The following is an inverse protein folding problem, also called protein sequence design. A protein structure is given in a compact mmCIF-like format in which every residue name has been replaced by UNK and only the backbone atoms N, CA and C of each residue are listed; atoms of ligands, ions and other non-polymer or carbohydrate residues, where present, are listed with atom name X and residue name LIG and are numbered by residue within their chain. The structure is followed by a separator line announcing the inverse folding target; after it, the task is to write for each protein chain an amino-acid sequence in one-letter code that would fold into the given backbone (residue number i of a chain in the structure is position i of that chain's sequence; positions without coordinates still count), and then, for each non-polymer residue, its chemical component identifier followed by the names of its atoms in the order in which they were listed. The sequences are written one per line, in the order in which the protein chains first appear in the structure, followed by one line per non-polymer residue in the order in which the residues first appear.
data_IF_957521191817
#
_entry.id   IF_957521191817
#
_cell.length_a   1.000
_cell.length_b   1.000
_cell.length_c   1.000
_cell.angle_alpha   90.00
_cell.angle_beta   90.00
_cell.angle_gamma   90.00
#
_symmetry.space_group_name_H-M   'P 1'
#
loop_
_entity.id
_entity.type
_entity.pdbx_description
1 polymer ?
#
# COMPACT_ATOMS: atom_id res chain seq x y z
N UNK A 1 11.85 3.20 -0.18
CA UNK A 1 12.64 1.43 -0.93
C UNK A 1 11.76 0.47 0.77
N UNK A 2 12.85 0.29 1.43
CA UNK A 2 12.34 0.01 2.90
C UNK A 2 10.92 -0.14 3.48
N UNK A 3 10.62 0.94 3.74
CA UNK A 3 8.44 1.13 3.61
C UNK A 3 8.09 0.17 3.17
N UNK A 4 8.41 -0.09 1.46
CA UNK A 4 7.89 -0.71 0.56
C UNK A 4 8.01 -1.89 0.47
N UNK A 5 9.43 -2.16 1.13
CA UNK A 5 9.76 -3.72 0.95
C UNK A 5 9.17 -4.37 2.18
N UNK A 6 8.79 -3.82 3.11
CA UNK A 6 8.58 -4.21 4.49
C UNK A 6 7.35 -3.43 4.92
N UNK A 7 5.64 -4.07 4.39
CA UNK A 7 4.63 -3.66 5.35
C UNK A 7 4.27 -4.10 6.10
N UNK A 8 3.93 -2.82 7.62
CA UNK A 8 3.61 -3.15 8.82
C UNK A 8 2.54 -4.70 8.77
N UNK A 9 2.61 -5.12 9.58
CA UNK A 9 2.25 -6.52 9.98
C UNK A 9 0.84 -6.52 11.19
N UNK A 10 -0.36 -6.40 11.00
CA UNK A 10 -1.20 -6.48 12.23
C UNK A 10 -1.70 -7.77 12.37
N UNK A 11 -2.27 -8.07 13.37
CA UNK A 11 -2.46 -9.62 14.53
C UNK A 11 -3.99 -8.34 15.38
N UNK A 12 -4.76 -9.38 15.57
CA UNK A 12 -6.16 -8.82 16.68
C UNK A 12 -7.21 -9.52 15.74
N UNK A 13 -8.40 -9.71 16.58
CA UNK A 13 -9.88 -9.97 16.47
C UNK A 13 -10.58 -8.72 16.03
N UNK A 14 -11.46 -8.58 15.00
CA UNK A 14 -12.87 -7.82 15.09
C UNK A 14 -13.63 -8.81 15.13
N UNK A 15 -14.26 -8.17 15.95
CA UNK A 15 -16.51 -8.52 15.46
C UNK A 15 -17.01 -8.61 14.01
N UNK A 16 -17.16 -9.97 13.72
CA UNK A 16 -17.68 -10.20 12.24
C UNK A 16 -19.08 -9.10 11.44
N UNK A 17 -18.86 -8.68 10.56
CA UNK A 17 -20.37 -7.66 9.88
C UNK A 17 -20.21 -6.38 10.63
N UNK A 18 -19.19 -6.06 10.63
CA UNK A 18 -19.15 -4.32 10.93
C UNK A 18 -18.33 -3.58 10.06
N UNK A 19 -18.99 -2.03 10.11
CA UNK A 19 -18.53 -1.40 9.36
C UNK A 19 -17.37 -0.56 10.50
N UNK A 20 -16.45 -0.48 10.10
CA UNK A 20 -15.04 -0.07 10.54
C UNK A 20 -14.38 1.13 10.25
N UNK A 21 -13.86 1.97 11.30
CA UNK A 21 -13.38 3.74 10.78
C UNK A 21 -12.48 2.80 11.53
N UNK A 22 -10.88 3.31 10.94
CA UNK A 22 -9.37 3.53 11.34
C UNK A 22 -8.98 5.06 11.81
N UNK A 23 -8.33 5.17 12.54
CA UNK A 23 -7.82 5.66 13.35
C UNK A 23 -6.27 6.04 14.07
N UNK A 24 -5.58 7.24 13.45
CA UNK A 24 -4.56 7.15 13.73
C UNK A 24 -3.63 8.53 14.11
N UNK A 25 -2.65 8.59 14.82
CA UNK A 25 -2.41 10.31 15.20
C UNK A 25 -1.78 10.91 13.73
N UNK A 26 -0.95 10.46 13.21
CA UNK A 26 -0.36 11.04 12.12
C UNK A 26 -0.23 9.94 10.06
N UNK A 27 -0.91 10.38 9.68
CA UNK A 27 -0.49 10.20 8.24
C UNK A 27 0.26 10.63 7.67
N UNK A 28 1.72 9.55 7.18
CA UNK A 28 2.85 10.13 6.06
C UNK A 28 2.50 9.32 4.59
N UNK A 29 2.78 8.20 4.80
CA UNK A 29 2.90 7.40 3.61
C UNK A 29 1.29 6.40 3.27
N UNK A 30 0.50 6.31 4.01
CA UNK A 30 -0.53 5.64 4.01
C UNK A 30 -0.60 3.91 3.99
N UNK A 31 1.01 3.84 4.29
CA UNK A 31 1.18 2.34 4.10
C UNK A 31 0.59 1.34 5.30
N UNK A 32 0.61 2.07 6.19
CA UNK A 32 -0.15 1.78 7.72
C UNK A 32 -1.57 1.39 7.69
N UNK A 33 -2.11 2.78 7.07
CA UNK A 33 -3.71 1.97 6.89
C UNK A 33 -4.32 1.52 5.73
N UNK A 34 -3.40 1.34 4.50
CA UNK A 34 -3.64 0.54 3.33
C UNK A 34 -3.51 -0.85 4.40
N UNK A 35 -2.07 -1.29 4.96
CA UNK A 35 -2.20 -2.46 5.48
C UNK A 35 -3.36 -3.13 6.40
N UNK A 36 -3.61 -2.01 7.38
CA UNK A 36 -4.81 -2.73 8.01
C UNK A 36 -5.82 -2.28 7.94
N UNK A 37 -6.19 -1.70 7.17
CA UNK A 37 -7.59 -1.87 6.08
C UNK A 37 -7.72 -3.28 5.53
N UNK A 38 -5.98 -4.24 4.78
CA UNK A 38 -5.77 -4.81 4.05
C UNK A 38 -6.12 -6.37 4.96
N UNK A 39 -5.79 -6.22 6.84
CA UNK A 39 -5.81 -7.45 7.49
C UNK A 39 -7.16 -7.58 8.24
N UNK A 40 -8.51 -6.24 7.95
CA UNK A 40 -9.49 -5.80 8.41
C UNK A 40 -10.65 -6.77 7.93
N UNK A 41 -10.45 -6.61 6.22
CA UNK A 41 -10.90 -6.79 5.26
C UNK A 41 -10.84 -8.53 4.58
N UNK A 42 -9.54 -8.84 5.02
CA UNK A 42 -9.08 -10.13 4.77
C UNK A 42 -9.83 -11.03 5.87
N UNK A 43 -9.49 -10.49 6.76
CA UNK A 43 -10.16 -11.62 8.48
C UNK A 43 -11.71 -11.45 8.42
N UNK A 44 -12.66 -12.25 7.37
CA UNK A 44 -13.86 -12.09 7.57
C UNK A 44 -14.97 -10.99 7.04
N UNK A 45 -15.86 -10.66 7.25
CA UNK A 45 -16.81 -9.87 6.46
C UNK A 45 -17.13 -8.54 6.84
N UNK A 46 -15.66 -7.68 7.35
CA UNK A 46 -15.58 -6.65 7.91
C UNK A 46 -15.78 -5.37 6.76
N UNK A 47 -15.55 -4.28 6.55
CA UNK A 47 -15.78 -3.14 5.69
C UNK A 47 -15.12 -1.96 6.24
N UNK A 48 -13.99 -1.50 5.56
CA UNK A 48 -13.37 -0.28 6.16
C UNK A 48 -14.02 0.89 5.62
N UNK A 49 -14.78 1.62 5.97
CA UNK A 49 -15.55 2.78 5.73
C UNK A 49 -15.18 4.35 5.51
N UNK A 50 -14.12 3.75 6.39
CA UNK A 50 -13.37 5.70 6.19
C UNK A 50 -11.67 5.60 7.19
N UNK A 51 -11.19 6.11 7.03
CA UNK A 51 -9.75 6.51 7.96
C UNK A 51 -9.45 7.81 7.92
N UNK A 52 -9.27 8.30 9.75
CA UNK A 52 -8.98 9.46 9.72
C UNK A 52 -7.29 9.54 10.41
N UNK A 53 -6.94 10.76 10.28
CA UNK A 53 -5.57 11.18 10.88
C UNK A 53 -5.35 12.19 11.91
N UNK A 54 -5.41 12.55 13.00
CA UNK A 54 -4.98 13.90 13.55
C UNK A 54 -4.43 14.45 12.50
N UNK A 55 -2.80 14.35 12.17
CA UNK A 55 -2.02 15.35 11.43
C UNK A 55 -1.86 14.05 9.86
N UNK A 56 -1.42 15.08 9.31
CA UNK A 56 -0.77 14.69 7.82
C UNK A 56 0.27 15.34 6.67
N UNK A 57 0.95 14.65 5.80
CA UNK A 57 0.86 16.14 5.15
C UNK A 57 0.09 16.41 3.60
N UNK A 58 -0.11 17.88 3.34
CA UNK A 58 -1.33 18.11 2.32
C UNK A 58 -1.17 16.69 1.18
N UNK A 59 -0.10 16.75 0.52
CA UNK A 59 0.27 15.31 -0.46
C UNK A 59 -0.29 14.23 -0.66
N UNK A 60 -0.23 13.90 1.03
CA UNK A 60 -0.46 12.32 1.49
C UNK A 60 -1.99 12.25 2.19
N UNK A 61 -2.75 12.95 1.82
CA UNK A 61 -4.28 13.20 2.23
C UNK A 61 -4.69 12.34 0.91
N UNK A 62 -4.36 12.22 -0.58
CA UNK A 62 -4.66 10.88 -1.47
C UNK A 62 -4.38 9.77 -1.10
N UNK A 63 -5.24 8.26 0.02
CA UNK A 63 -4.79 7.42 0.64
C UNK A 63 -4.85 6.56 -0.75
N UNK A 64 -6.27 6.73 -1.24
CA UNK A 64 -6.41 5.63 -2.26
C UNK A 64 -5.56 5.97 -3.36
N UNK A 65 -5.13 4.50 -4.23
CA UNK A 65 -4.77 4.53 -5.64
C UNK A 65 -5.68 5.27 -6.50
N UNK A 66 -5.56 6.05 -7.53
CA UNK A 66 -6.55 6.63 -8.61
C UNK A 66 -5.99 5.49 -9.74
N UNK A 67 -7.14 5.36 -10.71
CA UNK A 67 -7.16 4.78 -11.80
C UNK A 67 -6.26 5.06 -12.78
N UNK A 68 -5.75 6.89 -12.85
CA UNK A 68 -4.76 7.71 -13.17
C UNK A 68 -2.98 6.83 -13.10
N UNK A 69 -2.86 7.14 -11.96
CA UNK A 69 -1.74 6.84 -11.29
C UNK A 69 -1.53 5.14 -11.99
N UNK A 70 -2.87 4.36 -11.23
CA UNK A 70 -3.05 2.83 -11.50
C UNK A 70 -1.76 2.73 -12.99
N UNK A 71 -3.18 3.03 -14.02
CA UNK A 71 -2.88 2.98 -15.77
C UNK A 71 -1.46 3.36 -15.48
N UNK A 72 -0.76 4.34 -15.27
CA UNK A 72 0.97 5.00 -15.62
C UNK A 72 1.64 3.94 -14.61
N UNK A 73 1.92 3.36 -13.79
CA UNK A 73 2.35 2.23 -13.30
C UNK A 73 2.52 1.08 -14.32
N UNK A 74 1.53 0.38 -14.42
CA UNK A 74 1.35 -0.71 -15.05
C UNK A 74 1.89 -0.40 -16.99
N UNK A 75 2.36 0.70 -17.51
CA UNK A 75 2.37 0.99 -18.41
C UNK A 75 3.94 1.06 -18.46
N UNK A 76 4.42 1.47 -17.14
CA UNK A 76 6.09 1.36 -17.10
C UNK A 76 6.55 0.17 -16.92
N UNK A 77 5.65 -0.03 -15.73
CA UNK A 77 6.48 -1.29 -15.00
C UNK A 77 5.24 -2.83 -14.32
N UNK A 78 4.47 -2.49 -15.66
CA UNK A 78 3.76 -3.90 -16.03
C UNK A 78 4.22 -5.02 -15.90
N UNK A 79 5.27 -5.36 -16.22
CA UNK A 79 6.12 -6.49 -16.36
C UNK A 79 7.02 -7.02 -15.27
N UNK A 80 6.73 -6.39 -14.20
CA UNK A 80 7.25 -6.17 -12.49
C UNK A 80 6.24 -6.63 -11.68
N UNK A 81 4.56 -6.62 -12.25
CA UNK A 81 3.52 -7.16 -11.22
C UNK A 81 3.28 -8.41 -10.93
N UNK A 82 3.52 -9.22 -11.85
CA UNK A 82 2.74 -10.72 -11.71
C UNK A 82 4.26 -10.79 -10.35
N UNK A 83 5.68 -10.51 -10.58
CA UNK A 83 6.77 -10.64 -9.69
C UNK A 83 5.97 -9.78 -8.57
N UNK A 84 5.50 -8.65 -7.84
CA UNK A 84 4.83 -8.16 -7.03
C UNK A 84 4.13 -9.17 -6.21
N UNK A 85 3.03 -9.46 -7.17
CA UNK A 85 2.27 -10.25 -6.61
C UNK A 85 2.36 -11.69 -5.74
N UNK A 86 3.49 -12.01 -6.47
CA UNK A 86 4.06 -13.35 -5.73
C UNK A 86 4.61 -13.19 -4.00
N UNK A 87 5.30 -11.91 -3.79
CA UNK A 87 6.80 -11.12 -3.20
C UNK A 87 5.38 -10.85 -2.04
N UNK A 88 3.95 -10.27 -2.33
CA UNK A 88 3.22 -9.40 -1.17
C UNK A 88 1.76 -9.95 -1.22
N UNK A 89 1.46 -10.80 -1.75
CA UNK A 89 0.07 -11.37 -2.47
C UNK A 89 -0.97 -10.96 -2.73
N UNK A 90 -0.88 -9.31 -3.51
CA UNK A 90 -1.81 -8.39 -4.06
C UNK A 90 -0.79 -7.45 -5.15
N UNK A 91 -2.15 -7.38 -6.54
CA UNK A 91 -1.29 -6.57 -7.62
C UNK A 91 -0.98 -4.86 -6.64
N UNK A 92 -0.55 -4.21 -8.09
CA UNK A 92 -0.65 -3.02 -8.12
C UNK A 92 -2.07 -2.18 -7.72
N UNK A 93 -2.82 -2.61 -8.14
CA UNK A 93 -4.26 -1.87 -7.34
C UNK A 93 -4.15 -1.45 -5.79
N UNK A 94 -3.73 -2.39 -4.85
CA UNK A 94 -3.62 -2.54 -3.50
C UNK A 94 -2.23 -1.32 -2.68
N UNK A 95 -1.63 -0.95 -3.75
CA UNK A 95 -0.77 0.36 -3.90
C UNK A 95 -1.31 1.40 -2.97
N UNK A 96 -1.03 2.37 -2.28
CA UNK A 96 -1.28 3.81 -2.03
C UNK A 96 -1.00 4.21 -3.25
N UNK A 97 -1.60 5.65 -3.31
CA UNK A 97 -0.97 6.90 -3.93
C UNK A 97 0.22 7.02 -3.71
N UNK A 98 0.33 7.34 -2.86
CA UNK A 98 1.96 7.97 -2.91
C UNK A 98 3.53 6.18 -3.08
N UNK A 99 3.13 5.39 -2.73
CA UNK A 99 3.76 4.63 -3.04
C UNK A 99 4.10 4.12 -4.30
N UNK A 100 2.88 4.04 -5.08
CA UNK A 100 2.46 4.32 -6.55
C UNK A 100 3.75 5.25 -7.34
N UNK A 101 3.54 6.55 -7.21
CA UNK A 101 3.76 7.50 -7.26
C UNK A 101 5.51 7.36 -7.07
N UNK A 102 5.53 6.84 -5.58
CA UNK A 102 7.25 6.65 -5.42
C UNK A 102 7.84 6.02 -6.40
N UNK A 103 7.35 4.94 -6.62
CA UNK A 103 7.89 4.04 -7.74
C UNK A 103 8.17 4.85 -9.10
N UNK A 104 7.44 4.97 -9.47
CA UNK A 104 7.19 6.36 -11.00
C UNK A 104 8.21 7.16 -10.59
N UNK A 105 8.35 7.56 -9.71
CA UNK A 105 8.61 8.91 -9.49
C UNK A 105 10.66 8.96 -9.57
N UNK A 106 10.81 7.11 -8.88
CA UNK A 106 12.31 6.73 -9.01
C UNK A 106 12.93 6.87 -10.45
N UNK A 107 12.11 6.51 -11.35
CA UNK A 107 12.74 6.85 -12.83
C UNK A 107 13.84 5.51 -12.68
N UNK A 108 13.70 4.24 -12.59
CA UNK A 108 14.28 3.11 -12.03
C UNK A 108 13.81 2.11 -13.28
N UNK A 109 14.47 1.28 -14.04
CA UNK A 109 14.16 0.05 -14.61
C UNK A 109 13.28 -0.64 -13.73
N UNK A 110 12.76 -1.64 -14.83
CA UNK A 110 11.89 -2.54 -13.55
C UNK A 110 12.42 -3.50 -12.64
N UNK A 111 13.78 -4.11 -13.27
CA UNK A 111 14.86 -4.84 -13.08
C UNK A 111 15.51 -3.89 -11.84
N UNK A 112 15.92 -2.53 -10.87
CA UNK A 112 16.64 -2.21 -10.50
C UNK A 112 15.59 -1.58 -9.61
N UNK A 113 13.97 -1.42 -9.85
CA UNK A 113 13.11 -1.42 -8.58
C UNK A 113 13.04 -3.00 -8.00
N UNK A 114 12.75 -3.61 -8.50
CA UNK A 114 13.26 -5.54 -8.30
C UNK A 114 13.90 -5.35 -7.33
N UNK A 115 15.60 -5.19 -7.26
CA UNK A 115 16.45 -5.33 -7.19
C UNK A 115 17.27 -4.28 -5.77
N UNK A 116 15.83 -3.16 -5.92
CA UNK A 116 16.15 -1.99 -5.06
C UNK A 116 15.22 -2.70 -3.62
N UNK A 117 14.24 -3.17 -3.79
CA UNK A 117 13.09 -4.03 -2.96
C UNK A 117 13.56 -5.41 -2.26
N UNK A 118 14.26 -6.06 -2.90
CA UNK A 118 14.60 -6.95 -2.66
C UNK A 118 15.74 -6.94 -1.12
N UNK A 119 16.56 -6.17 -2.07
CA UNK A 119 17.94 -5.37 -0.72
C UNK A 119 17.64 -4.87 0.53
N UNK A 120 16.26 -4.41 0.56
CA UNK A 120 15.60 -3.29 1.43
C UNK A 120 14.46 -4.27 2.09
N UNK A 121 14.58 -5.48 1.79
CA UNK A 121 13.34 -6.73 2.81
C UNK A 121 14.69 -6.96 4.51
N UNK A 122 14.16 -7.22 4.93
CA UNK A 122 14.54 -7.66 6.35
C UNK A 122 14.21 -8.90 6.38
N UNK A 123 15.16 -10.03 6.79
CA UNK A 123 15.16 -11.40 7.33
C UNK A 123 14.32 -11.80 8.40
#
# INVERSE_FOLDING_TARGET
WHRLANPPAFDGTINNDKCVIIVDDTQTQGGTFAALKGHIETTGTNKVIGAYALTGKQYSSQLALSKETLQQLRDVYGNLEAWWKSIYGYDFERLTEWEAKYILNSRKTADEVRDRIIASKQT
#
